data_IF_491326095304
#
_entry.id   IF_491326095304
#
_cell.length_a   1.000
_cell.length_b   1.000
_cell.length_c   1.000
_cell.angle_alpha   90.00
_cell.angle_beta   90.00
_cell.angle_gamma   90.00
#
_symmetry.space_group_name_H-M   'P 1'
#
loop_
_entity.id
_entity.type
_entity.pdbx_description
1 polymer ?
#
# COMPACT_ATOMS: atom_id res chain seq x y z
N UNK A 1 25.25 0.24 34.44
CA UNK A 1 24.40 -0.58 33.84
C UNK A 1 23.61 0.27 32.54
N UNK A 2 23.61 -0.34 31.51
CA UNK A 2 23.24 0.59 30.24
C UNK A 2 21.57 0.39 30.23
N UNK A 3 21.26 2.03 29.91
CA UNK A 3 19.61 2.31 29.89
C UNK A 3 19.34 1.85 29.00
N UNK A 4 17.67 1.80 28.41
CA UNK A 4 17.43 0.89 27.56
C UNK A 4 17.50 2.88 26.36
N UNK A 5 18.21 3.76 26.81
CA UNK A 5 17.81 5.35 26.28
C UNK A 5 19.32 5.10 25.21
N UNK A 6 19.96 3.95 26.03
CA UNK A 6 21.42 4.09 25.00
C UNK A 6 21.02 3.14 23.83
N UNK A 7 20.37 2.63 23.50
CA UNK A 7 20.01 1.47 22.67
C UNK A 7 18.80 1.15 22.63
N UNK A 8 18.44 0.87 21.04
CA UNK A 8 19.48 1.50 19.93
C UNK A 8 19.24 2.88 19.76
N UNK A 9 19.78 3.70 19.30
CA UNK A 9 19.95 4.89 19.11
C UNK A 9 18.40 5.64 18.63
N UNK A 10 18.13 6.76 19.13
CA UNK A 10 16.87 7.27 18.85
C UNK A 10 16.41 6.82 17.39
N UNK A 11 14.87 7.02 17.21
CA UNK A 11 14.61 6.78 15.75
C UNK A 11 14.55 8.49 15.19
N UNK A 12 15.11 8.18 13.77
CA UNK A 12 15.39 9.58 13.12
C UNK A 12 14.62 9.51 11.82
N UNK A 13 13.20 9.93 11.32
CA UNK A 13 12.63 10.02 10.09
C UNK A 13 13.33 9.97 9.29
N UNK A 14 14.52 11.38 8.88
CA UNK A 14 15.18 11.70 8.31
C UNK A 14 16.65 10.68 7.89
N UNK A 15 16.94 9.78 8.43
CA UNK A 15 17.45 8.55 8.65
C UNK A 15 17.38 7.62 7.47
N UNK A 16 16.31 7.72 7.23
CA UNK A 16 15.12 6.00 6.86
C UNK A 16 13.66 7.09 5.72
N UNK A 17 14.23 8.24 5.62
CA UNK A 17 13.41 8.52 4.38
C UNK A 17 14.12 9.82 3.97
N UNK A 18 13.95 9.63 2.37
CA UNK A 18 15.04 10.92 1.96
C UNK A 18 13.99 12.13 1.57
N UNK A 19 14.54 13.09 1.73
CA UNK A 19 13.76 14.68 1.64
C UNK A 19 13.21 14.75 -0.31
N UNK A 20 12.08 14.84 -0.43
CA UNK A 20 11.76 14.86 -2.02
C UNK A 20 12.81 15.58 -2.72
N UNK A 21 13.71 15.09 -3.50
CA UNK A 21 14.88 15.66 -4.65
C UNK A 21 14.25 15.43 -5.81
N UNK A 22 13.31 14.79 -6.61
CA UNK A 22 12.87 14.30 -7.94
C UNK A 22 12.06 16.18 -8.09
N UNK A 23 12.34 16.30 -9.91
CA UNK A 23 11.57 17.09 -10.81
C UNK A 23 9.89 16.93 -10.47
N UNK A 24 9.45 18.25 -10.44
CA UNK A 24 8.47 17.83 -10.46
C UNK A 24 7.30 17.10 -11.60
N UNK A 25 7.81 17.00 -12.87
CA UNK A 25 7.50 16.26 -13.29
C UNK A 25 7.40 15.19 -13.54
N UNK A 26 8.61 13.89 -12.54
CA UNK A 26 8.55 12.59 -12.26
C UNK A 26 7.68 12.31 -10.79
N UNK A 27 7.00 13.22 -10.37
CA UNK A 27 5.90 13.11 -9.51
C UNK A 27 4.14 12.64 -10.39
N UNK A 28 3.81 11.70 -9.76
CA UNK A 28 2.60 11.19 -9.67
C UNK A 28 1.81 11.66 -8.66
N UNK A 29 0.76 12.09 -8.34
CA UNK A 29 -0.09 12.49 -7.83
C UNK A 29 -1.24 11.25 -7.81
N UNK A 30 -1.73 10.47 -6.60
CA UNK A 30 -2.52 9.35 -6.75
C UNK A 30 -3.21 9.85 -5.55
N UNK A 31 -4.74 9.45 -5.29
CA UNK A 31 -5.85 9.49 -4.27
C UNK A 31 -5.55 8.87 -3.28
N UNK A 32 -5.51 7.29 -4.00
CA UNK A 32 -5.24 6.40 -2.51
C UNK A 32 -3.92 5.69 -2.75
N UNK A 33 -2.95 5.78 -1.81
CA UNK A 33 -1.39 4.90 -1.91
C UNK A 33 -2.00 3.33 -1.32
N UNK A 34 -1.37 2.06 -1.89
CA UNK A 34 -1.76 1.19 -0.84
C UNK A 34 0.07 0.92 -0.99
N UNK A 35 0.38 0.54 0.02
CA UNK A 35 2.10 0.04 0.26
C UNK A 35 1.82 -1.25 0.65
N UNK A 36 2.66 -2.18 -0.88
CA UNK A 36 2.58 -3.87 -0.46
C UNK A 36 1.69 -4.69 -1.36
N UNK A 37 1.76 -5.43 -2.20
CA UNK A 37 0.97 -6.09 -3.09
C UNK A 37 0.73 -7.39 -3.11
N UNK A 38 0.91 -7.86 -1.56
CA UNK A 38 0.41 -9.19 -0.61
C UNK A 38 -1.04 -8.65 -0.68
N UNK A 39 -1.39 -10.48 -0.38
CA UNK A 39 -2.86 -10.70 -0.04
C UNK A 39 -3.58 -9.41 0.48
N UNK A 40 -3.00 -8.79 1.35
CA UNK A 40 -3.69 -7.54 2.04
C UNK A 40 -3.89 -6.60 1.24
N UNK A 41 -2.62 -5.80 0.52
CA UNK A 41 -2.85 -5.22 -0.52
C UNK A 41 -3.81 -4.71 -1.61
N UNK A 42 -3.89 -5.86 -2.73
CA UNK A 42 -4.70 -6.30 -3.61
C UNK A 42 -6.06 -6.59 -2.92
N UNK A 43 -6.52 -7.06 -1.73
CA UNK A 43 -7.76 -7.48 -1.14
C UNK A 43 -8.19 -5.92 -1.12
N UNK A 44 -7.57 -5.25 -0.44
CA UNK A 44 -7.84 -3.52 -0.19
C UNK A 44 -8.35 -2.41 -1.48
N UNK A 45 -7.08 -3.02 -2.51
CA UNK A 45 -7.13 -1.98 -3.77
C UNK A 45 -8.51 -2.77 -4.50
N UNK A 46 -8.52 -4.17 -4.23
CA UNK A 46 -10.17 -4.40 -5.43
C UNK A 46 -11.13 -4.43 -4.75
N UNK A 47 -11.27 -4.04 -3.57
CA UNK A 47 -12.41 -3.95 -2.73
C UNK A 47 -12.66 -2.35 -2.55
N UNK A 48 -11.56 -1.58 -3.19
CA UNK A 48 -11.77 0.12 -3.07
C UNK A 48 -12.00 0.38 -4.65
N UNK A 49 -11.20 -0.70 -5.41
CA UNK A 49 -12.14 -0.35 -7.01
C UNK A 49 -13.57 -0.60 -6.96
N UNK A 50 -14.19 -1.78 -6.21
CA UNK A 50 -15.92 -2.18 -6.47
C UNK A 50 -16.61 -0.67 -5.78
N UNK A 51 -16.54 -0.20 -4.66
CA UNK A 51 -16.63 0.59 -4.17
C UNK A 51 -17.15 2.45 -4.54
N UNK A 52 -15.66 2.57 -5.64
CA UNK A 52 -15.84 3.47 -6.19
C UNK A 52 -16.47 3.24 -7.67
N UNK A 53 -16.66 2.15 -7.99
CA UNK A 53 -17.80 2.16 -9.35
C UNK A 53 -18.92 2.46 -8.64
N UNK A 54 -19.42 2.24 -7.50
CA UNK A 54 -20.66 3.24 -6.90
C UNK A 54 -20.51 4.42 -6.56
N UNK A 55 -19.47 5.05 -6.69
CA UNK A 55 -19.30 6.30 -5.72
C UNK A 55 -18.94 6.95 -6.92
N UNK A 56 -19.07 7.13 -8.57
CA UNK A 56 -18.57 8.18 -9.75
C UNK A 56 -17.89 9.43 -8.89
N UNK A 57 -18.45 10.03 -8.02
CA UNK A 57 -18.02 11.20 -7.62
C UNK A 57 -17.21 11.42 -6.93
N UNK A 58 -16.95 10.49 -5.95
CA UNK A 58 -15.94 10.42 -4.87
C UNK A 58 -14.24 9.90 -6.24
N UNK A 59 -15.08 9.05 -6.68
CA UNK A 59 -13.94 8.25 -7.95
C UNK A 59 -13.30 10.16 -8.30
N UNK A 60 -14.27 10.70 -9.12
CA UNK A 60 -13.71 11.58 -9.92
C UNK A 60 -12.61 12.69 -8.84
N UNK A 61 -13.21 13.18 -7.63
CA UNK A 61 -12.56 13.59 -6.60
C UNK A 61 -10.77 13.22 -6.16
N UNK A 62 -10.70 11.45 -6.30
CA UNK A 62 -9.62 11.08 -6.29
C UNK A 62 -8.48 11.59 -7.37
N UNK A 63 -9.20 12.00 -8.40
CA UNK A 63 -8.15 11.95 -9.69
C UNK A 63 -8.27 11.13 -10.84
N UNK A 64 -6.97 11.61 -11.33
CA UNK A 64 -6.99 10.55 -12.89
C UNK A 64 -6.57 9.12 -12.38
N UNK A 65 -5.40 8.88 -11.04
CA UNK A 65 -4.77 7.84 -11.01
C UNK A 65 -6.05 7.66 -9.30
N UNK A 66 -7.15 7.68 -8.96
CA UNK A 66 -7.50 7.00 -7.92
C UNK A 66 -7.09 6.08 -7.13
N UNK A 67 -6.20 5.06 -7.54
CA UNK A 67 -5.50 4.24 -6.24
C UNK A 67 -4.39 3.48 -7.18
N UNK A 68 -3.44 3.52 -6.73
CA UNK A 68 -2.02 3.02 -6.99
C UNK A 68 -1.57 2.06 -5.77
N UNK A 69 -0.72 1.26 -5.89
CA UNK A 69 -0.18 0.11 -5.41
C UNK A 69 1.55 0.40 -5.35
N UNK A 70 1.82 0.09 -4.35
CA UNK A 70 3.38 0.25 -4.24
C UNK A 70 3.83 -1.06 -4.14
N UNK A 71 4.82 -1.98 -4.45
CA UNK A 71 5.09 -2.83 -4.66
C UNK A 71 7.01 -3.06 -4.39
N UNK A 72 7.41 -3.44 -3.19
CA UNK A 72 9.22 -3.49 -2.95
C UNK A 72 9.56 -4.62 -4.24
N UNK A 73 8.76 -5.41 -4.29
CA UNK A 73 9.31 -6.63 -5.29
C UNK A 73 8.96 -6.69 -6.40
N UNK A 74 9.33 -7.42 -7.41
CA UNK A 74 9.90 -7.29 -8.99
C UNK A 74 7.85 -7.33 -9.72
N UNK A 75 6.82 -8.29 -8.92
CA UNK A 75 6.01 -8.07 -9.17
C UNK A 75 4.95 -8.63 -8.03
N UNK A 76 3.51 -8.13 -8.04
CA UNK A 76 3.21 -8.26 -6.61
C UNK A 76 2.94 -10.12 -6.52
N UNK A 77 3.11 -10.70 -5.26
CA UNK A 77 3.21 -11.77 -4.82
C UNK A 77 4.45 -12.53 -4.78
N UNK A 78 5.52 -11.56 -4.97
CA UNK A 78 6.86 -11.53 -4.87
C UNK A 78 7.10 -12.46 -3.76
N UNK A 79 6.57 -11.85 -2.41
CA UNK A 79 7.45 -12.27 -1.13
C UNK A 79 5.86 -12.98 -0.03
N UNK A 80 5.05 -13.45 -1.00
CA UNK A 80 4.38 -14.49 -0.50
C UNK A 80 4.93 -16.04 0.17
N UNK A 81 4.28 -16.77 0.81
CA UNK A 81 4.72 -17.58 1.42
C UNK A 81 3.86 -18.94 0.76
N UNK A 82 4.83 -19.71 -0.06
CA UNK A 82 4.10 -21.20 -0.28
C UNK A 82 3.35 -22.18 0.37
N UNK A 83 2.32 -22.74 0.42
CA UNK A 83 2.08 -24.12 1.23
C UNK A 83 1.05 -23.64 2.01
N UNK A 84 0.93 -22.44 2.26
CA UNK A 84 -0.10 -21.59 3.15
C UNK A 84 -1.67 -21.85 3.37
N UNK A 85 -2.21 -22.12 4.73
CA UNK A 85 -3.63 -22.61 4.78
C UNK A 85 -4.27 -21.51 5.17
N UNK A 86 -5.44 -20.92 3.93
CA UNK A 86 -6.53 -20.00 3.77
C UNK A 86 -7.73 -20.14 4.06
N UNK A 87 -8.45 -19.56 4.97
CA UNK A 87 -9.46 -19.53 5.41
C UNK A 87 -10.47 -18.63 3.88
N UNK A 88 -11.19 -19.12 2.86
CA UNK A 88 -11.79 -18.52 1.83
C UNK A 88 -13.13 -17.53 2.64
N UNK A 89 -13.33 -17.45 3.89
CA UNK A 89 -14.19 -16.58 4.17
C UNK A 89 -14.38 -14.98 3.72
N UNK A 90 -12.94 -14.64 3.32
CA UNK A 90 -12.56 -13.10 3.25
C UNK A 90 -12.83 -13.13 1.59
N UNK A 91 -11.96 -13.98 1.30
CA UNK A 91 -12.60 -14.14 -0.30
C UNK A 91 -13.81 -14.41 -0.58
N UNK A 92 -14.70 -14.88 -0.39
CA UNK A 92 -15.92 -14.94 -0.96
C UNK A 92 -16.66 -13.79 -0.94
N UNK A 93 -16.55 -13.05 0.27
CA UNK A 93 -17.35 -11.59 0.54
C UNK A 93 -16.52 -10.78 -0.70
N UNK A 94 -15.42 -10.68 -0.79
CA UNK A 94 -14.46 -9.80 -2.68
C UNK A 94 -14.98 -10.02 -3.36
N UNK A 95 -15.27 -11.47 -3.59
CA UNK A 95 -15.84 -11.58 -5.02
C UNK A 95 -17.74 -11.97 -5.24
N UNK A 96 -18.25 -11.87 -4.23
CA UNK A 96 -19.62 -11.74 -4.45
C UNK A 96 -20.20 -12.29 -6.17
#
# INVERSE_FOLDING_TARGET
MTKPADFPPPFRAADYIAAPSDPPEERIEVGVLIVGAGPAGLACAIRLGQLLEDAPELRERLGEVPVAILEKGKQPGSHLLSGAVVNPRALRRLFK
#
